data_IF_268995280439
#
_entry.id   IF_268995280439
#
_cell.length_a   1.000
_cell.length_b   1.000
_cell.length_c   1.000
_cell.angle_alpha   90.00
_cell.angle_beta   90.00
_cell.angle_gamma   90.00
#
_symmetry.space_group_name_H-M   'P 1'
#
loop_
_entity.id
_entity.type
_entity.pdbx_description
1 polymer ?
#
# COMPACT_ATOMS: atom_id res chain seq x y z
N UNK A 1 19.11 -24.92 0.17
CA UNK A 1 20.34 -25.13 -1.16
C UNK A 1 21.27 -26.45 -0.19
N UNK A 2 21.06 -27.32 -0.84
CA UNK A 2 22.19 -28.60 -0.46
C UNK A 2 22.97 -28.73 -1.75
N UNK A 3 24.01 -28.90 -0.69
CA UNK A 3 25.60 -28.96 -2.07
C UNK A 3 26.30 -30.17 -0.89
N UNK A 4 27.20 -31.15 -2.07
CA UNK A 4 27.99 -32.12 -1.26
C UNK A 4 29.53 -31.54 -1.53
N UNK A 5 30.26 -31.66 -0.11
CA UNK A 5 31.23 -31.44 0.32
C UNK A 5 32.40 -32.20 -0.33
N UNK A 6 33.24 -32.16 -0.81
CA UNK A 6 34.11 -33.86 -1.03
C UNK A 6 35.26 -33.53 0.28
N UNK A 7 35.23 -34.73 1.03
CA UNK A 7 36.33 -34.49 2.01
C UNK A 7 37.99 -35.48 1.46
N UNK A 8 38.78 -34.64 2.04
CA UNK A 8 40.28 -34.90 1.95
C UNK A 8 41.07 -36.16 1.29
N UNK A 9 40.24 -37.02 1.31
CA UNK A 9 40.32 -38.37 0.58
C UNK A 9 39.89 -38.08 -1.05
N UNK A 10 39.50 -37.74 -1.41
CA UNK A 10 38.82 -37.23 -2.18
C UNK A 10 37.11 -38.28 -2.89
N UNK A 11 36.81 -39.23 -2.24
CA UNK A 11 35.88 -39.94 -2.08
C UNK A 11 34.78 -39.77 -0.69
N UNK A 12 35.30 -39.08 -0.21
CA UNK A 12 34.08 -38.89 1.08
C UNK A 12 33.41 -37.59 0.58
N UNK A 13 32.14 -37.72 0.65
CA UNK A 13 31.15 -36.45 0.23
C UNK A 13 30.19 -36.36 1.32
N UNK A 14 30.21 -35.09 2.28
CA UNK A 14 29.62 -34.67 3.52
C UNK A 14 28.52 -33.44 2.64
N UNK A 15 27.10 -33.76 2.86
CA UNK A 15 26.05 -32.84 2.17
C UNK A 15 26.08 -31.59 3.75
N UNK A 16 26.49 -30.15 2.56
CA UNK A 16 25.74 -29.45 3.56
C UNK A 16 24.80 -28.33 3.53
N UNK A 17 24.15 -28.57 4.11
CA UNK A 17 22.49 -27.61 3.56
C UNK A 17 22.86 -26.57 4.19
N UNK A 18 22.76 -25.10 3.76
CA UNK A 18 21.78 -24.37 3.78
C UNK A 18 20.02 -23.81 4.51
N UNK A 19 19.99 -23.50 5.37
CA UNK A 19 18.27 -23.60 5.68
C UNK A 19 17.26 -22.75 4.63
N UNK A 20 16.14 -23.15 4.53
CA UNK A 20 15.07 -22.08 3.82
C UNK A 20 15.66 -20.72 3.95
N UNK A 21 15.60 -19.87 2.86
CA UNK A 21 15.40 -18.25 4.10
C UNK A 21 14.30 -17.87 2.63
N UNK A 22 13.36 -17.71 3.73
CA UNK A 22 11.88 -17.01 3.07
C UNK A 22 12.44 -15.43 3.22
N UNK A 23 11.60 -14.35 2.39
CA UNK A 23 11.59 -13.04 2.59
C UNK A 23 12.86 -12.30 1.67
N UNK A 24 12.50 -10.76 1.83
CA UNK A 24 13.76 -10.25 2.00
C UNK A 24 13.26 -9.07 3.11
N UNK A 25 14.70 -9.09 4.02
CA UNK A 25 14.27 -8.50 5.38
C UNK A 25 15.78 -7.84 5.50
N UNK A 26 15.50 -6.94 6.49
CA UNK A 26 16.49 -6.32 6.94
C UNK A 26 16.43 -6.39 8.61
N UNK A 27 17.07 -6.87 9.47
CA UNK A 27 17.20 -7.12 10.73
C UNK A 27 17.85 -6.31 11.55
N UNK A 28 18.48 -5.41 11.69
CA UNK A 28 18.62 -4.18 12.36
C UNK A 28 19.04 -2.55 11.32
N UNK A 29 18.94 -1.86 12.65
CA UNK A 29 20.04 -0.53 11.75
C UNK A 29 19.56 -0.14 10.84
N UNK A 30 17.66 0.12 10.70
CA UNK A 30 16.72 0.75 9.68
C UNK A 30 17.83 0.80 8.33
N UNK A 31 18.06 -0.34 8.18
CA UNK A 31 18.80 -0.90 6.95
C UNK A 31 17.30 -0.82 5.37
N UNK A 32 17.73 0.19 4.51
CA UNK A 32 16.59 0.40 3.10
C UNK A 32 16.31 -0.89 2.36
N UNK A 33 15.37 -0.95 1.93
CA UNK A 33 14.77 -2.17 0.84
C UNK A 33 14.58 -1.53 -0.56
N UNK A 34 15.25 -1.64 -1.61
CA UNK A 34 15.43 -1.29 -3.17
C UNK A 34 15.31 -3.06 -4.03
N UNK A 35 13.93 -3.05 -3.98
CA UNK A 35 13.30 -4.21 -5.31
C UNK A 35 13.11 -3.46 -6.40
N UNK A 36 13.48 -3.72 -7.53
CA UNK A 36 13.04 -3.00 -8.70
C UNK A 36 13.16 -4.33 -9.97
N UNK A 37 12.59 -3.81 -10.62
CA UNK A 37 12.13 -4.73 -12.46
C UNK A 37 12.26 -3.46 -12.83
N UNK A 38 13.48 -4.03 -14.10
CA UNK A 38 13.48 -2.93 -15.48
C UNK A 38 12.15 -3.44 -16.54
N UNK A 39 11.74 -5.15 -16.68
CA UNK A 39 10.77 -5.20 -17.79
C UNK A 39 10.16 -6.67 -17.34
N UNK A 40 10.00 -6.71 -15.77
CA UNK A 40 8.82 -7.61 -15.50
C UNK A 40 7.78 -7.45 -14.13
N UNK A 41 6.71 -8.34 -14.07
CA UNK A 41 6.11 -7.93 -13.03
C UNK A 41 6.86 -8.34 -11.63
N UNK A 42 6.65 -7.85 -10.67
CA UNK A 42 6.41 -8.58 -9.37
C UNK A 42 5.83 -9.20 -8.31
N UNK A 43 5.68 -10.37 -7.63
CA UNK A 43 4.72 -11.27 -7.13
C UNK A 43 5.66 -11.46 -5.96
N UNK A 44 4.82 -10.53 -4.32
CA UNK A 44 5.87 -10.83 -3.36
C UNK A 44 4.47 -12.19 -2.65
N UNK A 45 5.24 -12.87 -2.39
CA UNK A 45 4.70 -14.18 -1.66
C UNK A 45 5.41 -14.56 -0.18
N UNK A 46 4.18 -14.27 0.89
CA UNK A 46 5.41 -15.29 2.06
C UNK A 46 6.04 -16.28 1.45
N UNK A 47 6.95 -16.58 2.20
CA UNK A 47 7.78 -17.97 2.68
C UNK A 47 7.20 -19.11 2.84
N UNK A 48 7.69 -20.18 3.44
CA UNK A 48 7.35 -20.86 4.40
C UNK A 48 8.45 -21.31 5.62
N UNK A 49 9.10 -20.46 6.18
CA UNK A 49 9.95 -20.23 6.93
C UNK A 49 10.55 -18.86 6.82
N UNK A 50 10.35 -17.89 7.54
CA UNK A 50 8.89 -18.04 8.48
C UNK A 50 7.88 -18.17 7.59
N UNK A 51 6.61 -18.62 8.21
CA UNK A 51 5.62 -18.11 7.87
C UNK A 51 5.10 -17.20 8.35
N UNK A 52 5.26 -16.05 8.47
CA UNK A 52 4.55 -15.46 9.37
C UNK A 52 3.75 -14.43 8.59
N UNK A 53 3.30 -14.25 7.12
CA UNK A 53 2.71 -13.56 6.37
C UNK A 53 2.95 -12.20 5.95
N UNK A 54 4.56 -12.35 5.81
CA UNK A 54 5.28 -11.48 5.40
C UNK A 54 6.62 -11.11 4.74
N UNK A 55 6.03 -10.79 3.09
CA UNK A 55 7.10 -11.13 1.80
C UNK A 55 8.63 -10.02 2.12
N UNK A 56 8.29 -8.77 2.73
CA UNK A 56 9.42 -7.35 2.61
C UNK A 56 9.05 -7.13 3.92
N UNK A 57 10.04 -6.79 4.60
CA UNK A 57 10.58 -6.39 6.23
C UNK A 57 11.78 -5.40 6.83
N UNK A 58 11.67 -3.90 6.74
CA UNK A 58 12.75 -3.21 6.82
C UNK A 58 12.61 -2.62 7.81
N UNK A 59 13.82 -3.41 8.62
CA UNK A 59 13.75 -2.72 10.41
C UNK A 59 13.62 -1.14 10.66
N UNK A 60 13.30 -1.15 12.09
CA UNK A 60 13.41 0.33 12.55
C UNK A 60 12.95 1.19 11.44
N UNK A 61 13.37 2.13 11.48
CA UNK A 61 12.97 3.62 9.53
C UNK A 61 13.74 3.38 8.72
N UNK A 62 13.78 2.09 8.23
CA UNK A 62 14.13 1.58 6.70
C UNK A 62 13.25 1.91 5.62
N UNK A 63 13.41 2.73 4.78
CA UNK A 63 12.23 2.84 3.83
C UNK A 63 12.20 1.15 2.33
N UNK A 64 11.46 1.73 2.42
CA UNK A 64 11.09 0.60 1.06
C UNK A 64 10.71 1.01 -0.40
N UNK A 65 11.33 0.53 -1.18
CA UNK A 65 10.82 0.89 -2.39
C UNK A 65 10.58 -0.53 -3.35
N UNK A 66 9.15 -0.82 -3.58
CA UNK A 66 9.16 -2.41 -5.04
C UNK A 66 8.59 -1.07 -5.78
N UNK A 67 9.31 -1.45 -6.91
CA UNK A 67 9.39 -0.32 -8.00
C UNK A 67 9.11 -1.69 -9.54
N UNK A 68 8.06 -1.83 -10.68
CA UNK A 68 8.13 -2.35 -11.60
C UNK A 68 7.87 -1.54 -12.92
N UNK A 69 9.13 -1.15 -13.32
CA UNK A 69 8.97 -0.23 -14.61
C UNK A 69 8.51 -0.42 -15.34
N UNK A 70 8.67 -1.29 -16.58
CA UNK A 70 8.24 -1.11 -17.60
C UNK A 70 6.82 -1.15 -17.42
N UNK A 71 6.35 -0.49 -18.75
CA UNK A 71 4.62 0.13 -19.19
C UNK A 71 4.30 -1.32 -19.18
N UNK A 72 3.27 -2.02 -18.79
CA UNK A 72 2.12 -2.71 -19.02
C UNK A 72 3.09 -4.17 -17.41
N UNK A 73 3.71 -3.86 -16.67
CA UNK A 73 3.93 -4.28 -15.77
C UNK A 73 3.64 -4.30 -14.26
N UNK A 74 3.19 -5.17 -13.50
CA UNK A 74 2.34 -5.14 -12.46
C UNK A 74 2.77 -5.61 -10.98
N UNK A 75 2.55 -5.30 -10.20
CA UNK A 75 3.00 -5.36 -8.75
C UNK A 75 1.80 -6.66 -8.30
N UNK A 76 1.90 -7.65 -7.53
CA UNK A 76 1.03 -8.61 -6.70
C UNK A 76 1.50 -8.95 -5.78
N UNK A 77 0.69 -8.05 -4.54
CA UNK A 77 1.55 -8.50 -3.13
C UNK A 77 0.55 -10.01 -2.51
N UNK A 78 1.36 -10.48 -2.35
CA UNK A 78 0.31 -12.01 -1.40
C UNK A 78 0.50 -12.29 -0.36
N UNK A 79 1.32 -10.90 0.29
CA UNK A 79 2.09 -10.93 1.81
C UNK A 79 2.24 -9.41 2.03
N UNK A 80 2.59 -9.44 3.72
CA UNK A 80 2.90 -8.09 3.75
C UNK A 80 4.31 -7.12 3.32
N UNK A 81 3.91 -6.05 3.07
CA UNK A 81 5.20 -4.72 3.15
C UNK A 81 5.02 -4.28 4.09
N UNK A 82 6.53 -4.60 5.34
CA UNK A 82 6.16 -4.30 6.37
C UNK A 82 7.59 -3.05 6.55
N UNK A 83 7.50 -1.90 7.66
CA UNK A 83 8.56 -1.16 7.33
C UNK A 83 8.34 -0.57 9.21
N UNK A 84 9.13 -0.14 10.11
CA UNK A 84 9.10 -0.30 11.39
C UNK A 84 8.34 1.30 11.34
N UNK A 85 9.10 2.30 10.71
CA UNK A 85 8.82 3.90 10.89
C UNK A 85 9.01 4.37 9.53
N UNK A 86 9.70 3.59 8.45
CA UNK A 86 9.87 4.47 7.42
C UNK A 86 9.09 4.54 6.39
N UNK A 87 9.78 4.84 5.38
CA UNK A 87 8.57 5.21 4.33
C UNK A 87 8.44 3.87 3.27
N UNK A 88 6.97 3.45 2.63
CA UNK A 88 7.00 2.41 1.83
C UNK A 88 6.07 2.91 0.19
N UNK A 89 6.95 2.79 -0.97
CA UNK A 89 6.25 3.35 -2.39
C UNK A 89 6.67 1.79 -2.73
N UNK A 90 5.28 1.49 -3.76
CA UNK A 90 4.94 0.42 -4.16
C UNK A 90 4.48 1.37 -5.89
N UNK A 91 4.96 1.29 -6.77
CA UNK A 91 5.29 1.54 -8.01
C UNK A 91 4.99 0.91 -9.50
N UNK A 92 3.39 0.29 -10.07
CA UNK A 92 4.11 -0.42 -11.00
C UNK A 92 3.49 0.85 -12.39
N UNK A 93 3.73 0.05 -13.59
CA UNK A 93 3.68 0.53 -14.47
C UNK A 93 2.29 0.78 -15.02
N UNK A 94 1.71 -0.33 -14.99
CA UNK A 94 0.24 -1.15 -14.89
C UNK A 94 -0.45 -1.18 -13.92
N UNK A 95 -0.66 -2.50 -12.95
CA UNK A 95 -1.49 -2.68 -12.13
C UNK A 95 -0.77 -3.17 -10.72
N UNK A 96 -1.26 -2.89 -9.48
CA UNK A 96 -1.06 -3.02 -8.42
C UNK A 96 -2.18 -4.01 -7.87
N UNK A 97 -2.03 -5.11 -6.89
CA UNK A 97 -3.02 -6.08 -6.44
C UNK A 97 -2.13 -6.92 -4.92
N UNK A 98 -2.97 -6.06 -4.12
CA UNK A 98 -3.13 -6.83 -2.41
C UNK A 98 -3.85 -7.75 -2.43
N UNK A 99 -3.69 -9.29 -2.39
CA UNK A 99 -4.71 -10.34 -2.32
C UNK A 99 -4.82 -10.69 -0.91
N UNK A 100 -5.69 -10.96 -0.54
CA UNK A 100 -6.01 -11.42 0.81
C UNK A 100 -6.37 -10.57 1.57
N UNK A 101 -5.34 -10.86 2.55
CA UNK A 101 -4.49 -10.23 4.04
C UNK A 101 -3.22 -9.38 4.06
N UNK A 102 -2.60 -9.14 2.54
CA UNK A 102 -1.25 -8.51 2.07
C UNK A 102 -1.50 -7.30 2.73
N UNK A 103 -0.83 -6.70 3.47
CA UNK A 103 -0.91 -5.12 4.21
C UNK A 103 0.29 -4.25 3.83
N UNK A 104 -0.02 -3.27 3.83
CA UNK A 104 1.40 -2.31 3.95
C UNK A 104 1.48 -1.57 5.54
N UNK A 105 2.48 -1.98 6.21
CA UNK A 105 2.56 -1.20 7.74
C UNK A 105 3.42 -0.63 7.64
N UNK A 106 3.48 0.60 8.03
CA UNK A 106 4.53 1.78 8.25
C UNK A 106 4.67 2.18 9.66
N UNK A 107 4.46 1.38 11.01
CA UNK A 107 4.58 1.44 12.59
C UNK A 107 4.92 -0.06 13.00
N UNK A 108 5.45 0.44 13.62
CA UNK A 108 6.50 -1.03 14.79
C UNK A 108 5.54 -0.87 16.27
N UNK A 109 4.75 -0.68 16.33
CA UNK A 109 3.50 -0.87 17.21
C UNK A 109 4.02 -0.13 18.55
N UNK A 110 4.35 0.80 18.56
CA UNK A 110 4.73 1.73 19.96
C UNK A 110 5.63 3.41 20.02
N UNK A 111 5.79 3.40 18.50
CA UNK A 111 6.32 5.41 18.18
C UNK A 111 5.49 5.61 17.04
N UNK A 112 4.91 6.86 17.15
CA UNK A 112 4.15 7.57 16.53
C UNK A 112 4.87 7.34 15.15
N UNK A 113 4.78 6.94 14.26
CA UNK A 113 5.20 6.54 12.81
C UNK A 113 4.75 7.86 11.81
N UNK A 114 5.95 8.60 11.48
CA UNK A 114 5.33 9.65 10.51
C UNK A 114 5.90 8.78 8.69
N UNK A 115 5.76 7.77 9.13
CA UNK A 115 5.87 7.39 7.47
C UNK A 115 4.71 7.11 6.29
N UNK A 116 5.11 8.04 4.93
CA UNK A 116 4.55 7.28 4.40
C UNK A 116 4.34 6.10 3.42
N UNK A 117 2.61 6.24 2.68
CA UNK A 117 2.65 5.34 1.98
C UNK A 117 1.93 5.87 0.59
N UNK A 118 3.03 5.21 -0.51
CA UNK A 118 2.81 5.77 -2.18
C UNK A 118 2.56 4.79 -2.54
N UNK A 119 1.28 4.67 -3.32
CA UNK A 119 0.77 3.52 -4.39
C UNK A 119 0.72 4.15 -5.33
N UNK A 120 1.35 3.80 -6.26
CA UNK A 120 1.24 4.07 -7.58
C UNK A 120 0.92 3.11 -8.91
N UNK A 121 -0.20 3.06 -9.71
CA UNK A 121 -0.30 2.24 -10.74
C UNK A 121 -0.70 3.33 -11.79
N UNK A 122 0.50 2.78 -13.07
CA UNK A 122 0.46 3.94 -13.52
C UNK A 122 -0.38 3.91 -14.95
N UNK A 123 -0.95 3.00 -15.70
CA UNK A 123 -1.82 2.74 -16.61
C UNK A 123 -3.20 2.07 -16.24
N UNK A 124 -3.12 1.52 -15.13
CA UNK A 124 -3.87 0.33 -14.55
C UNK A 124 -4.66 0.39 -13.75
N UNK A 125 -5.32 -0.61 -12.28
CA UNK A 125 -6.04 0.00 -11.69
C UNK A 125 -5.18 -0.31 -9.70
N UNK A 126 -6.03 0.18 -8.68
CA UNK A 126 -4.80 -0.54 -7.57
C UNK A 126 -6.01 -1.39 -7.25
N UNK A 127 -6.24 -2.71 -6.77
CA UNK A 127 -7.15 -3.28 -5.79
C UNK A 127 -6.07 -3.96 -4.45
N UNK A 128 -6.85 -3.23 -3.48
CA UNK A 128 -7.00 -4.04 -2.60
C UNK A 128 -7.85 -4.88 -1.98
N UNK A 129 -7.66 -6.11 -1.84
CA UNK A 129 -8.71 -6.98 -1.45
C UNK A 129 -9.43 -6.74 0.07
N UNK A 130 -10.50 -7.53 -0.15
CA UNK A 130 -11.33 -7.47 1.61
C UNK A 130 -10.16 -8.53 2.55
N UNK A 131 -10.02 -7.53 3.62
CA UNK A 131 -9.08 -8.19 4.29
C UNK A 131 -7.42 -7.63 4.27
N UNK A 132 -7.45 -6.91 2.95
CA UNK A 132 -5.78 -5.74 3.29
C UNK A 132 -6.21 -5.10 3.81
N UNK A 133 -5.25 -4.20 4.06
CA UNK A 133 -4.99 -3.35 5.39
C UNK A 133 -3.37 -2.34 4.86
N UNK A 134 -4.10 -1.10 4.76
CA UNK A 134 -2.67 -0.20 5.02
C UNK A 134 -2.97 0.58 6.15
N UNK A 135 -1.65 0.63 7.01
CA UNK A 135 -1.72 1.32 8.32
C UNK A 135 -0.50 1.85 8.68
N UNK A 136 -0.93 2.98 9.40
CA UNK A 136 0.40 3.90 10.02
C UNK A 136 0.02 5.08 10.87
N UNK A 137 0.72 4.79 12.08
CA UNK A 137 0.31 5.39 12.99
C UNK A 137 0.87 6.63 13.62
N UNK A 138 0.43 8.07 13.45
CA UNK A 138 1.20 9.20 13.33
C UNK A 138 0.66 10.12 13.07
N UNK A 139 0.36 11.44 13.76
CA UNK A 139 -0.12 12.49 13.46
C UNK A 139 0.97 13.06 11.81
N UNK A 140 1.48 12.63 11.64
CA UNK A 140 2.19 12.96 10.05
C UNK A 140 2.18 11.56 9.30
N UNK A 141 1.33 11.16 9.53
CA UNK A 141 1.23 9.92 8.41
C UNK A 141 0.75 10.10 7.31
N UNK A 142 0.80 9.73 6.42
CA UNK A 142 -0.01 9.66 4.88
C UNK A 142 0.21 9.17 3.43
N UNK A 143 -1.36 8.91 3.57
CA UNK A 143 -1.30 7.63 2.43
C UNK A 143 -1.87 8.25 0.63
N UNK A 144 -0.80 7.31 0.09
CA UNK A 144 -1.65 8.30 -1.18
C UNK A 144 -1.34 6.93 -2.17
N UNK A 145 -2.59 6.90 -2.87
CA UNK A 145 -2.93 5.84 -3.73
C UNK A 145 -3.73 6.57 -4.92
N UNK A 146 -2.66 6.26 -6.45
CA UNK A 146 -2.72 7.01 -7.47
C UNK A 146 -3.14 5.80 -8.58
N UNK A 147 -4.24 5.73 -9.07
CA UNK A 147 -4.80 4.76 -9.97
C UNK A 147 -4.47 5.30 -11.86
N UNK A 148 -4.30 4.85 -12.80
CA UNK A 148 -4.30 5.19 -13.93
C UNK A 148 -6.05 4.30 -14.31
N UNK A 149 -6.87 3.94 -13.86
CA UNK A 149 -8.00 3.91 -14.29
C UNK A 149 -8.44 3.83 -12.66
N UNK A 150 -9.04 2.18 -11.93
CA UNK A 150 -9.61 2.43 -10.68
C UNK A 150 -9.02 2.22 -9.55
N UNK A 151 -9.81 2.80 -8.13
CA UNK A 151 -9.19 2.21 -7.14
C UNK A 151 -10.47 1.19 -6.61
N UNK A 152 -9.75 0.32 -5.70
CA UNK A 152 -10.65 -0.90 -4.86
C UNK A 152 -9.99 -0.71 -3.60
N UNK A 153 -10.99 -0.12 -2.66
CA UNK A 153 -10.35 0.01 -1.36
C UNK A 153 -11.14 -0.96 -0.67
N UNK A 154 -9.69 -1.61 0.23
CA UNK A 154 -9.93 -2.45 1.05
C UNK A 154 -9.92 -1.77 2.57
N UNK A 155 -8.84 -1.44 3.58
CA UNK A 155 -8.78 -1.05 4.90
C UNK A 155 -8.01 -0.27 4.87
N UNK A 156 -7.88 1.16 5.19
CA UNK A 156 -6.61 2.38 5.33
C UNK A 156 -7.13 2.88 6.17
N UNK A 157 -6.34 2.87 7.42
CA UNK A 157 -6.40 3.24 8.84
C UNK A 157 -5.12 4.20 9.35
N UNK A 158 -5.40 5.51 8.83
CA UNK A 158 -4.21 6.33 9.25
C UNK A 158 -4.86 7.95 10.36
N UNK A 159 -5.41 7.34 11.43
CA UNK A 159 -6.34 8.30 12.78
C UNK A 159 -5.71 9.34 12.23
N UNK A 160 -4.49 9.74 12.91
CA UNK A 160 -4.57 11.05 12.60
C UNK A 160 -3.64 11.49 11.42
N UNK A 161 -3.54 11.08 10.42
CA UNK A 161 -2.88 11.10 9.17
C UNK A 161 -4.02 11.73 7.95
N UNK A 162 -3.36 11.86 6.60
CA UNK A 162 -3.64 12.25 6.21
C UNK A 162 -4.37 11.37 4.89
N UNK A 163 -4.87 10.99 3.92
CA UNK A 163 -5.25 10.08 3.30
C UNK A 163 -5.83 10.89 1.38
N UNK A 164 -5.01 10.76 0.51
CA UNK A 164 -5.34 10.85 -0.74
C UNK A 164 -5.30 10.01 -1.57
N UNK A 165 -6.83 9.45 -2.56
CA UNK A 165 -7.13 8.24 -3.57
C UNK A 165 -7.57 9.16 -4.80
N UNK A 166 -6.80 8.94 -5.66
CA UNK A 166 -7.19 9.04 -7.21
C UNK A 166 -7.49 8.21 -8.16
N UNK A 167 -8.09 8.30 -8.31
CA UNK A 167 -8.65 7.19 -9.54
C UNK A 167 -8.96 7.79 -11.32
N UNK A 168 -7.74 7.80 -11.80
CA UNK A 168 -7.49 9.18 -13.21
C UNK A 168 -8.89 8.59 -14.12
N UNK A 169 -9.38 7.53 -14.37
CA UNK A 169 -10.05 7.60 -15.30
C UNK A 169 -11.10 6.56 -14.82
N UNK A 170 -11.20 6.09 -13.87
CA UNK A 170 -12.28 4.68 -13.45
C UNK A 170 -13.17 5.64 -11.92
N UNK A 171 -13.34 4.64 -11.27
CA UNK A 171 -13.84 5.05 -10.22
C UNK A 171 -13.30 4.25 -8.85
N UNK A 172 -13.61 5.14 -7.52
CA UNK A 172 -12.95 4.48 -6.56
C UNK A 172 -14.11 3.96 -5.99
N UNK A 173 -14.08 2.36 -5.26
CA UNK A 173 -15.09 1.59 -4.77
C UNK A 173 -14.64 0.86 -3.78
N UNK A 174 -15.47 0.32 -2.95
CA UNK A 174 -15.44 -0.72 -1.91
C UNK A 174 -14.96 -2.13 -2.37
N UNK A 175 -13.86 -2.73 -1.35
CA UNK A 175 -13.45 -3.69 -2.09
C UNK A 175 -14.44 -4.94 -1.45
N UNK A 176 -15.74 -4.50 -0.31
CA UNK A 176 -16.48 -5.99 -0.05
C UNK A 176 -17.80 -5.31 -0.21
N UNK A 177 -18.28 -6.26 -1.26
CA UNK A 177 -19.49 -5.95 -2.09
C UNK A 177 -20.06 -6.73 -1.37
N UNK A 178 -21.27 -6.03 -0.52
CA UNK A 178 -22.41 -6.75 0.30
C UNK A 178 -23.56 -6.46 -0.47
N UNK A 179 -24.14 -7.67 -1.15
CA UNK A 179 -25.56 -7.60 -1.81
C UNK A 179 -26.95 -7.01 -1.09
N UNK A 180 -26.66 -5.68 -1.68
CA UNK A 180 -28.27 -4.84 -0.88
C UNK A 180 -28.25 -3.93 -0.21
N UNK A 181 -27.11 -3.78 0.53
CA UNK A 181 -26.95 -2.60 2.01
C UNK A 181 -25.46 -2.96 1.93
N UNK A 182 -24.99 -1.18 2.57
CA UNK A 182 -23.66 -1.12 3.30
C UNK A 182 -23.46 -2.24 4.25
N UNK A 183 -22.06 -2.28 4.29
CA UNK A 183 -22.03 -3.18 5.19
C UNK A 183 -21.25 -2.19 6.69
N UNK A 184 -21.02 -2.85 7.41
CA UNK A 184 -20.60 -2.22 8.80
C UNK A 184 -18.87 -2.03 9.01
N UNK A 185 -17.92 -2.06 7.89
CA UNK A 185 -16.51 -2.04 8.59
C UNK A 185 -16.64 -0.83 7.91
N UNK A 186 -15.58 -0.09 8.27
CA UNK A 186 -15.09 1.31 7.93
C UNK A 186 -13.32 1.14 6.89
N UNK A 187 -14.01 1.59 5.67
CA UNK A 187 -13.01 1.23 4.44
C UNK A 187 -11.41 2.58 4.88
N UNK A 188 -12.11 3.33 4.87
CA UNK A 188 -10.89 4.72 5.29
C UNK A 188 -11.51 5.73 7.17
N UNK A 189 -10.54 5.16 7.37
CA UNK A 189 -9.90 6.39 8.69
C UNK A 189 -9.07 6.99 8.83
N UNK A 190 -8.93 8.58 9.04
CA UNK A 190 -7.91 9.50 8.88
C UNK A 190 -8.57 10.76 9.61
N UNK A 191 -7.51 11.63 9.54
CA UNK A 191 -7.85 13.22 10.33
C UNK A 191 -8.72 13.98 8.43
N UNK A 192 -7.88 13.50 7.47
CA UNK A 192 -8.41 14.17 6.29
C UNK A 192 -8.26 13.09 4.99
N UNK A 193 -9.26 13.06 4.35
CA UNK A 193 -9.56 12.61 3.32
C UNK A 193 -9.71 13.08 1.73
N UNK A 194 -8.91 12.83 1.18
CA UNK A 194 -8.95 13.82 -0.24
C UNK A 194 -9.43 12.49 -1.48
N UNK A 195 -10.76 12.34 -2.07
CA UNK A 195 -11.01 11.96 -2.91
C UNK A 195 -11.07 12.74 -4.71
N UNK A 196 -10.60 11.65 -5.45
CA UNK A 196 -10.49 12.12 -6.95
C UNK A 196 -11.02 11.17 -8.03
N UNK A 197 -12.05 10.76 -8.60
CA UNK A 197 -12.51 9.67 -9.39
C UNK A 197 -12.82 10.13 -10.67
N UNK A 198 -12.29 9.96 -11.74
CA UNK A 198 -12.83 9.76 -13.28
C UNK A 198 -14.20 9.61 -13.40
N UNK A 199 -14.89 8.92 -12.56
CA UNK A 199 -16.27 8.31 -12.59
C UNK A 199 -16.87 8.48 -11.83
N UNK A 200 -17.35 7.58 -10.85
CA UNK A 200 -17.88 7.69 -9.60
C UNK A 200 -17.09 7.58 -8.07
N UNK A 201 -17.79 7.99 -7.44
CA UNK A 201 -16.72 7.32 -5.80
C UNK A 201 -17.95 6.38 -4.85
N UNK A 202 -17.86 5.11 -4.63
CA UNK A 202 -19.01 4.12 -4.13
C UNK A 202 -19.81 3.91 -4.66
N UNK A 203 -20.79 3.02 -4.55
CA UNK A 203 -21.92 2.78 -5.37
C UNK A 203 -23.40 2.88 -4.73
N UNK A 204 -24.36 3.19 -5.56
CA UNK A 204 -25.90 3.73 -4.81
C UNK A 204 -26.12 2.32 -3.43
N UNK A 205 -25.42 1.19 -3.63
CA UNK A 205 -26.22 0.33 -2.99
C UNK A 205 -25.19 -0.68 -2.18
N UNK A 206 -23.58 0.14 -2.17
CA UNK A 206 -22.39 -0.07 -1.37
C UNK A 206 -21.60 1.21 -1.76
N UNK A 207 -21.92 2.16 0.06
CA UNK A 207 -21.23 3.50 -0.28
C UNK A 207 -19.56 2.89 -0.06
N UNK A 208 -18.98 3.92 0.03
CA UNK A 208 -17.55 4.11 0.71
C UNK A 208 -17.72 4.68 2.40
N UNK A 209 -17.50 3.53 3.25
CA UNK A 209 -17.38 3.71 4.38
C UNK A 209 -16.24 4.58 4.94
N UNK A 210 -17.07 6.02 5.64
CA UNK A 210 -15.25 6.28 6.24
C UNK A 210 -15.75 6.97 7.63
N UNK A 211 -14.73 7.40 8.64
CA UNK A 211 -14.39 7.81 9.35
C UNK A 211 -13.24 8.98 9.34
N UNK A 212 -13.94 10.31 8.88
CA UNK A 212 -12.76 11.42 9.22
C UNK A 212 -13.58 12.59 9.26
N UNK A 213 -12.26 13.62 9.64
CA UNK A 213 -12.57 14.38 10.37
C UNK A 213 -12.97 15.54 8.99
N UNK A 214 -11.92 16.17 8.03
CA UNK A 214 -12.22 16.77 6.96
C UNK A 214 -12.38 15.78 5.46
N UNK A 215 -13.32 16.43 4.46
CA UNK A 215 -13.47 15.79 3.29
C UNK A 215 -13.25 16.48 2.20
N UNK A 216 -12.76 16.52 1.23
CA UNK A 216 -12.58 16.79 -0.01
C UNK A 216 -12.97 15.81 -1.32
N UNK A 217 -14.04 15.46 -2.04
CA UNK A 217 -14.60 14.71 -2.47
C UNK A 217 -14.84 14.99 -4.12
N UNK A 218 -14.10 14.67 -5.77
CA UNK A 218 -14.82 15.14 -6.50
C UNK A 218 -14.92 13.47 -7.69
N UNK A 219 -15.94 13.62 -8.24
CA UNK A 219 -16.30 12.96 -9.07
C UNK A 219 -16.95 13.76 -10.50
N UNK A 220 -15.84 13.01 -11.71
CA UNK A 220 -15.80 14.14 -12.83
C UNK A 220 -17.35 13.45 -13.51
N UNK A 221 -17.65 12.40 -13.91
CA UNK A 221 -18.38 11.59 -14.85
C UNK A 221 -19.20 10.77 -13.61
N UNK A 222 -19.45 10.69 -12.54
CA UNK A 222 -20.71 10.11 -12.12
C UNK A 222 -21.28 10.28 -10.62
N UNK A 223 -21.33 9.96 -9.90
CA UNK A 223 -21.94 10.22 -8.45
C UNK A 223 -21.04 9.66 -7.66
N UNK A 224 -21.11 10.35 -6.44
CA UNK A 224 -20.76 9.98 -4.94
C UNK A 224 -21.59 9.32 -3.55
N UNK A 225 -21.09 8.00 -3.40
CA UNK A 225 -21.93 7.90 -2.14
C UNK A 225 -21.05 7.70 -1.09
N UNK A 226 -21.24 7.85 -0.59
CA UNK A 226 -20.07 8.18 1.09
C UNK A 226 -21.21 7.66 2.07
N UNK A 227 -20.67 7.23 3.30
CA UNK A 227 -21.29 6.80 4.51
C UNK A 227 -20.40 7.12 5.57
N UNK A 228 -20.61 8.50 6.67
CA UNK A 228 -19.72 8.73 7.24
C UNK A 228 -20.37 8.63 8.79
N UNK A 229 -19.03 7.80 9.38
CA UNK A 229 -19.43 7.46 10.71
C UNK A 229 -19.73 8.10 11.79
N UNK A 230 -19.35 9.29 11.95
CA UNK A 230 -19.52 10.79 12.47
C UNK A 230 -19.87 11.88 12.12
N UNK A 231 -19.24 13.04 12.93
CA UNK A 231 -19.20 14.31 11.92
C UNK A 231 -18.03 14.44 11.19
N UNK A 232 -18.46 15.07 10.05
CA UNK A 232 -18.07 15.79 9.51
C UNK A 232 -17.76 17.19 8.72
N UNK A 233 -16.55 17.21 8.34
CA UNK A 233 -16.41 18.90 7.67
C UNK A 233 -15.99 18.71 6.50
N UNK A 234 -16.35 19.56 5.34
CA UNK A 234 -16.41 19.59 3.97
C UNK A 234 -15.55 20.71 3.56
N UNK A 235 -14.21 20.69 3.59
CA UNK A 235 -13.42 21.64 3.21
C UNK A 235 -12.39 21.10 2.08
N UNK A 236 -11.10 22.16 2.23
CA UNK A 236 -9.91 21.82 1.09
C UNK A 236 -8.96 20.95 2.30
N UNK A 237 -8.73 19.81 1.02
CA UNK A 237 -7.41 18.80 1.80
C UNK A 237 -6.73 19.05 0.70
N UNK A 238 -5.50 18.73 1.00
CA UNK A 238 -4.33 18.44 -0.26
C UNK A 238 -3.27 17.62 0.57
N UNK A 239 -2.61 16.81 0.48
CA UNK A 239 -1.44 16.31 1.17
C UNK A 239 -0.07 16.14 0.59
N UNK A 240 1.25 15.36 1.12
CA UNK A 240 2.18 15.26 0.24
C UNK A 240 2.99 13.92 0.60
N UNK A 241 3.23 12.94 -0.26
CA UNK A 241 3.75 12.04 0.59
C UNK A 241 5.27 11.84 -0.23
N UNK A 242 5.94 11.06 0.78
CA UNK A 242 7.91 10.80 0.64
C UNK A 242 8.08 9.91 -0.25
N UNK A 243 8.29 10.11 -1.46
CA UNK A 243 8.49 8.69 -2.38
C UNK A 243 9.95 8.49 -2.53
N UNK A 244 10.09 7.29 -2.18
CA UNK A 244 11.45 6.57 -1.75
C UNK A 244 12.19 6.12 -3.53
N UNK A 245 13.07 7.03 -3.29
CA UNK A 245 14.19 7.17 -4.84
C UNK A 245 14.91 5.68 -4.84
N UNK A 246 15.04 5.17 -5.90
CA UNK A 246 16.07 3.97 -6.49
C UNK A 246 17.23 3.88 -5.76
N UNK A 247 18.07 4.75 -4.92
CA UNK A 247 18.81 4.66 -3.58
C UNK A 247 18.45 3.84 -2.68
N UNK A 248 17.06 4.15 -2.17
CA UNK A 248 16.57 3.87 -0.98
C UNK A 248 16.26 4.82 -0.01
N UNK A 249 17.66 5.72 -0.16
CA UNK A 249 17.52 6.74 0.84
C UNK A 249 16.91 8.55 0.76
N UNK A 250 17.10 8.83 -0.66
CA UNK A 250 16.43 9.97 -1.26
C UNK A 250 14.91 10.02 -1.26
N UNK A 251 14.21 10.65 -0.51
CA UNK A 251 12.89 10.87 -0.83
C UNK A 251 12.93 12.35 -1.49
N UNK A 252 11.46 12.04 -2.62
CA UNK A 252 11.28 13.24 -2.94
C UNK A 252 9.53 12.92 -2.80
N UNK A 253 9.70 14.31 -1.98
CA UNK A 253 8.36 14.99 -1.93
C UNK A 253 7.30 15.08 -3.38
N UNK A 254 6.14 13.65 -2.96
CA UNK A 254 5.22 13.76 -4.24
C UNK A 254 3.61 14.77 -3.53
N UNK A 255 3.13 15.37 -4.36
CA UNK A 255 1.86 16.34 -3.59
C UNK A 255 0.78 16.32 -4.58
N UNK A 256 -0.45 16.00 -4.10
CA UNK A 256 -1.33 16.28 -4.37
C UNK A 256 -1.87 17.28 -4.08
N UNK A 257 -2.26 18.41 -4.92
CA UNK A 257 -3.08 19.66 -4.75
C UNK A 257 -4.32 19.66 -3.76
N UNK A 258 -3.98 20.55 -2.81
CA UNK A 258 -5.72 20.60 -2.02
C UNK A 258 -7.00 20.81 -3.24
N UNK A 259 -7.91 20.11 -3.02
CA UNK A 259 -8.82 20.49 -3.57
C UNK A 259 -10.30 20.42 -2.54
N UNK A 260 -11.31 21.90 -2.78
CA UNK A 260 -12.17 21.71 -1.82
C UNK A 260 -13.42 21.29 -2.05
N UNK A 261 -14.72 21.04 -1.61
CA UNK A 261 -15.46 20.44 -1.75
C UNK A 261 -15.61 19.32 -1.92
N UNK A 262 -17.09 19.15 -2.33
CA UNK A 262 -17.71 17.69 -3.03
C UNK A 262 -18.69 18.15 -4.27
N UNK A 263 -17.89 17.67 -5.57
CA UNK A 263 -18.23 17.75 -6.77
C UNK A 263 -18.50 16.86 -7.67
#
# INVERSE_FOLDING_TARGET
LSVNRVGSNGTTLTTTTDAAQSDIRTISGGGNIVLRTTAGSIILNDGTSPDDDTAVSAFGSGNILIQAIGAGTDITANADIVSGSGNVSVLAGQSIVFTGTADILTSSGTAASSGSIDVVAGTGSITQSVGSVFLSTGAAATARLLAGTSVTVGTIVLEDGKVSITATAGSISDAEVVSGANDADQDITASALRLSAGTSIGESVDHLETTVVTLSAEARNGSIYLLEADGITIDDVGLSVNRVGSNGTTLTTTTDAAQSDIR
#
